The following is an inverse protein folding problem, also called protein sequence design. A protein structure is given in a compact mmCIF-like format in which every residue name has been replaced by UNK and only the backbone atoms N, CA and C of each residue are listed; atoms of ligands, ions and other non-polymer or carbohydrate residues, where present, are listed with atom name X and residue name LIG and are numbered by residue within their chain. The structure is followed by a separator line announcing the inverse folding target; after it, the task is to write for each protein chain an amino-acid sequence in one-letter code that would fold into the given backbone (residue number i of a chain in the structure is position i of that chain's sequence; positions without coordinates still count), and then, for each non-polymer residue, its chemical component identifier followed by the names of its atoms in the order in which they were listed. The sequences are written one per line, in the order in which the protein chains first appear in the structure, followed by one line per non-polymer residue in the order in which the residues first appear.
data_IF_104539662259
#
_entry.id   IF_104539662259
#
_cell.length_a   1.000
_cell.length_b   1.000
_cell.length_c   1.000
_cell.angle_alpha   90.00
_cell.angle_beta   90.00
_cell.angle_gamma   90.00
#
_symmetry.space_group_name_H-M   'P 1'
#
loop_
_entity.id
_entity.type
_entity.pdbx_description
1 polymer ?
#
# COMPACT_ATOMS: atom_id res chain seq x y z
N UNK A 1 -26.48 -11.38 9.19
CA UNK A 1 -26.10 -11.66 7.70
C UNK A 1 -26.20 -13.24 7.63
N UNK A 2 -26.37 -14.04 6.79
CA UNK A 2 -26.52 -15.31 7.01
C UNK A 2 -25.19 -16.17 6.47
N UNK A 3 -24.27 -16.90 7.31
CA UNK A 3 -23.00 -17.43 6.77
C UNK A 3 -22.86 -18.28 5.82
N UNK A 4 -23.96 -18.95 5.09
CA UNK A 4 -23.90 -19.62 4.18
C UNK A 4 -23.73 -18.49 2.70
N UNK A 5 -24.32 -17.10 2.82
CA UNK A 5 -23.93 -15.91 1.60
C UNK A 5 -22.28 -15.94 1.61
N UNK A 6 -21.88 -15.64 3.08
CA UNK A 6 -20.56 -15.36 2.89
C UNK A 6 -19.23 -16.75 2.40
N UNK A 7 -20.41 -17.44 3.02
CA UNK A 7 -19.36 -19.06 2.20
C UNK A 7 -18.93 -19.06 0.75
N UNK A 8 -20.38 -18.95 0.33
CA UNK A 8 -20.72 -18.53 -1.14
C UNK A 8 -19.96 -17.36 -2.21
N UNK A 9 -19.36 -16.23 -1.63
CA UNK A 9 -19.12 -15.40 -1.76
C UNK A 9 -17.70 -14.94 -1.84
N UNK A 10 -16.93 -15.99 -0.82
CA UNK A 10 -15.54 -16.55 -0.57
C UNK A 10 -15.09 -17.48 -1.66
N UNK A 11 -16.02 -18.60 -2.25
CA UNK A 11 -15.54 -19.49 -3.01
C UNK A 11 -15.63 -19.01 -4.29
N UNK A 12 -16.66 -17.87 -4.23
CA UNK A 12 -16.72 -17.06 -5.45
C UNK A 12 -15.62 -16.13 -5.80
N UNK A 13 -15.20 -15.47 -4.83
CA UNK A 13 -13.75 -14.57 -4.95
C UNK A 13 -12.31 -15.74 -5.50
N UNK A 14 -12.71 -16.54 -5.14
CA UNK A 14 -11.30 -17.61 -5.29
C UNK A 14 -11.56 -18.33 -6.75
N UNK A 15 -12.91 -18.68 -7.58
CA UNK A 15 -12.93 -19.11 -8.53
C UNK A 15 -13.50 -18.24 -9.89
N UNK A 16 -13.97 -17.09 -9.54
CA UNK A 16 -14.42 -16.18 -10.71
C UNK A 16 -13.30 -16.04 -11.91
N UNK A 17 -13.41 -15.95 -12.95
CA UNK A 17 -12.34 -15.79 -14.36
C UNK A 17 -11.57 -14.06 -14.07
N UNK A 18 -12.46 -13.18 -13.29
CA UNK A 18 -11.67 -12.03 -12.69
C UNK A 18 -13.04 -11.39 -11.68
N UNK A 19 -12.61 -10.47 -11.18
CA UNK A 19 -13.28 -9.71 -10.58
C UNK A 19 -12.77 -7.82 -10.45
N UNK A 20 -13.14 -6.86 -10.02
CA UNK A 20 -13.12 -5.74 -10.66
C UNK A 20 -13.03 -5.07 -9.10
N UNK A 21 -12.09 -3.83 -9.23
CA UNK A 21 -11.72 -3.37 -7.85
C UNK A 21 -11.57 -1.88 -8.18
N UNK A 22 -11.75 -0.60 -7.31
CA UNK A 22 -11.32 0.22 -7.41
C UNK A 22 -9.84 0.99 -7.22
N UNK A 23 -9.36 1.39 -8.41
CA UNK A 23 -7.51 2.05 -7.48
C UNK A 23 -7.44 4.06 -7.97
N UNK A 24 -7.22 3.82 -6.42
CA UNK A 24 -6.79 5.41 -6.51
C UNK A 24 -6.12 6.21 -7.62
N UNK A 25 -6.80 7.07 -7.99
CA UNK A 25 -5.67 7.84 -8.84
C UNK A 25 -4.59 8.84 -8.56
N UNK A 26 -5.08 8.87 -6.97
CA UNK A 26 -3.76 9.66 -6.30
C UNK A 26 -2.52 8.77 -5.74
N UNK A 27 -2.67 7.72 -5.78
CA UNK A 27 -1.76 6.61 -4.88
C UNK A 27 -1.36 5.65 -6.46
N UNK A 28 -2.09 5.47 -7.57
CA UNK A 28 -2.14 4.35 -8.08
C UNK A 28 -2.31 3.08 -7.21
N UNK A 29 -2.52 2.87 -6.27
CA UNK A 29 -3.18 1.41 -4.83
C UNK A 29 -4.38 1.33 -5.27
N UNK A 30 -5.07 0.54 -4.50
CA UNK A 30 -6.56 -0.14 -4.31
C UNK A 30 -6.64 1.11 -3.41
N UNK A 31 -8.34 1.80 -3.60
CA UNK A 31 -8.70 2.92 -2.80
C UNK A 31 -9.03 2.28 -1.26
N UNK A 32 -8.05 2.73 -0.88
CA UNK A 32 -8.69 2.52 0.85
C UNK A 32 -9.48 3.08 1.49
N UNK A 33 -10.95 2.81 2.56
CA UNK A 33 -11.37 3.42 3.43
C UNK A 33 -11.63 2.78 4.75
N UNK A 34 -11.32 3.85 5.42
CA UNK A 34 -11.72 3.10 7.14
C UNK A 34 -12.95 3.15 6.83
N UNK A 35 -13.54 2.21 7.62
CA UNK A 35 -15.14 1.57 7.92
C UNK A 35 -15.37 2.40 9.30
N UNK A 36 -16.66 3.26 9.42
CA UNK A 36 -16.90 4.22 9.96
C UNK A 36 -17.31 3.22 11.65
N UNK A 37 -18.18 1.75 11.21
CA UNK A 37 -18.52 1.23 12.47
C UNK A 37 -17.99 0.24 13.03
N UNK A 38 -17.00 -0.44 12.05
CA UNK A 38 -16.15 -1.50 12.70
C UNK A 38 -14.63 -1.16 12.84
N UNK A 39 -14.20 0.18 12.21
CA UNK A 39 -12.74 0.48 12.17
C UNK A 39 -11.90 -0.24 11.20
N UNK A 40 -12.60 -1.29 10.12
CA UNK A 40 -11.58 -2.18 9.81
C UNK A 40 -11.03 -1.39 8.34
N UNK A 41 -10.18 -1.58 7.30
CA UNK A 41 -9.43 -1.07 6.44
C UNK A 41 -9.87 -1.54 5.21
N UNK A 42 -9.94 -1.32 4.03
CA UNK A 42 -11.11 -2.04 3.02
C UNK A 42 -11.24 -1.63 1.98
N UNK A 43 -11.15 -2.65 1.20
CA UNK A 43 -11.00 -2.21 -0.12
C UNK A 43 -12.35 -2.55 -1.15
N UNK A 44 -13.06 -2.12 -1.76
CA UNK A 44 -14.42 -2.61 -2.89
C UNK A 44 -13.87 -3.39 -3.98
N UNK A 45 -14.48 -4.35 -3.85
CA UNK A 45 -14.15 -5.94 -4.68
C UNK A 45 -15.85 -5.96 -5.64
N UNK A 46 -15.97 -6.08 -6.98
CA UNK A 46 -17.22 -6.34 -7.11
C UNK A 46 -17.14 -7.37 -8.55
N UNK A 47 -18.38 -8.47 -8.80
CA UNK A 47 -18.19 -9.30 -9.34
C UNK A 47 -18.65 -9.25 -10.95
N UNK A 48 -19.71 -7.62 -11.28
CA UNK A 48 -20.17 -7.50 -12.02
C UNK A 48 -19.36 -5.92 -12.59
N UNK A 49 -18.77 -5.96 -13.55
CA UNK A 49 -18.10 -4.60 -14.77
C UNK A 49 -18.64 -3.50 -14.55
N UNK A 50 -19.70 -3.54 -14.73
CA UNK A 50 -21.16 -2.54 -14.90
C UNK A 50 -21.14 -1.91 -13.80
N UNK A 51 -21.51 -2.41 -12.56
CA UNK A 51 -21.71 -2.53 -11.07
C UNK A 51 -20.08 -1.55 -10.63
N UNK A 52 -18.93 -2.07 -10.90
CA UNK A 52 -17.82 -1.73 -10.43
C UNK A 52 -17.75 -0.24 -11.52
N UNK A 53 -17.79 0.04 -12.21
CA UNK A 53 -18.14 0.98 -13.02
C UNK A 53 -19.02 2.32 -12.87
N UNK A 54 -20.09 2.07 -12.38
CA UNK A 54 -21.09 2.85 -11.58
C UNK A 54 -20.87 3.37 -10.42
N UNK A 55 -19.64 2.56 -9.55
CA UNK A 55 -19.37 2.59 -8.69
C UNK A 55 -18.08 3.95 -8.40
N UNK A 56 -17.33 3.72 -9.25
CA UNK A 56 -16.31 4.30 -9.98
C UNK A 56 -17.15 6.03 -10.12
N UNK A 57 -17.94 5.64 -11.35
CA UNK A 57 -18.51 7.16 -11.10
C UNK A 57 -18.69 7.62 -10.61
N UNK A 58 -19.46 7.50 -9.54
CA UNK A 58 -20.27 7.95 -8.51
C UNK A 58 -19.27 8.51 -7.61
N UNK A 59 -17.83 7.79 -6.90
CA UNK A 59 -17.11 8.25 -6.54
C UNK A 59 -16.22 9.29 -7.10
N UNK A 60 -15.96 8.96 -8.31
CA UNK A 60 -15.29 10.65 -9.27
C UNK A 60 -16.44 11.94 -9.14
N UNK A 61 -17.36 11.34 -9.07
CA UNK A 61 -18.82 12.93 -8.53
C UNK A 61 -18.48 13.39 -7.50
N UNK A 62 -18.06 12.78 -6.50
CA UNK A 62 -17.99 13.03 -4.91
C UNK A 62 -16.48 13.64 -4.98
N UNK A 63 -15.97 13.66 -6.02
CA UNK A 63 -14.35 14.16 -6.46
C UNK A 63 -13.36 13.14 -5.50
N UNK A 64 -13.34 12.13 -5.32
CA UNK A 64 -12.88 11.13 -5.26
C UNK A 64 -11.97 10.55 -6.41
N UNK A 65 -11.06 10.47 -7.05
CA UNK A 65 -10.59 10.36 -7.96
C UNK A 65 -9.95 8.89 -7.97
N UNK A 66 -10.50 8.04 -8.69
CA UNK A 66 -10.51 6.77 -8.83
C UNK A 66 -10.60 6.14 -10.11
N UNK A 67 -10.37 5.21 -10.33
CA UNK A 67 -10.74 3.77 -11.59
C UNK A 67 -10.85 2.59 -11.40
N UNK A 68 -12.05 1.89 -12.33
CA UNK A 68 -12.09 0.83 -12.50
C UNK A 68 -10.96 -0.24 -12.43
N UNK A 69 -10.40 -1.33 -12.47
CA UNK A 69 -9.43 -1.89 -12.52
C UNK A 69 -10.07 -3.66 -12.84
N UNK A 70 -9.20 -4.08 -13.82
CA UNK A 70 -9.63 -5.78 -13.62
C UNK A 70 -8.57 -6.20 -13.27
N UNK A 71 -8.92 -7.70 -12.25
CA UNK A 71 -8.13 -8.33 -11.68
C UNK A 71 -8.68 -9.66 -11.90
N UNK A 72 -7.66 -9.81 -12.88
CA UNK A 72 -7.90 -11.43 -13.34
C UNK A 72 -7.52 -12.69 -12.95
N UNK A 73 -7.91 -13.77 -12.95
CA UNK A 73 -7.79 -14.92 -11.66
C UNK A 73 -6.30 -15.13 -11.36
N UNK A 74 -5.36 -15.06 -12.57
CA UNK A 74 -3.99 -15.34 -12.26
C UNK A 74 -3.66 -14.63 -11.42
N UNK A 75 -3.71 -13.69 -10.99
CA UNK A 75 -3.13 -12.92 -10.07
C UNK A 75 -3.77 -12.46 -8.57
N UNK A 76 -4.96 -13.48 -8.68
CA UNK A 76 -5.46 -13.01 -7.11
C UNK A 76 -4.82 -13.27 -5.90
N UNK A 77 -4.04 -14.74 -5.82
CA UNK A 77 -3.49 -14.72 -4.84
C UNK A 77 -2.14 -13.60 -4.61
N UNK A 78 -1.47 -12.88 -5.45
CA UNK A 78 -0.60 -12.13 -5.20
C UNK A 78 -1.58 -10.49 -4.82
N UNK A 79 -2.42 -10.69 -5.58
CA UNK A 79 -3.29 -9.40 -5.26
C UNK A 79 -3.50 -9.12 -4.04
N UNK A 80 -4.46 -10.32 -3.25
CA UNK A 80 -5.31 -10.49 -1.72
C UNK A 80 -3.67 -11.02 -0.80
N UNK A 81 -2.80 -10.90 -1.04
CA UNK A 81 -1.73 -11.13 -0.34
C UNK A 81 -1.03 -9.45 -0.12
N UNK A 82 -1.21 -8.82 -1.42
CA UNK A 82 -0.15 -7.63 -1.07
C UNK A 82 -1.25 -6.73 -0.15
N UNK A 83 -2.62 -7.01 -0.11
CA UNK A 83 -3.38 -6.03 1.21
C UNK A 83 -2.80 -6.37 2.23
N UNK A 84 -2.74 -7.22 2.60
CA UNK A 84 -1.83 -7.49 4.04
C UNK A 84 -0.59 -6.14 4.54
N UNK A 85 0.51 -6.39 3.37
CA UNK A 85 1.42 -5.48 3.12
C UNK A 85 1.13 -4.21 3.44
N UNK A 86 -0.19 -3.67 3.05
CA UNK A 86 -0.83 -2.15 3.11
C UNK A 86 -1.59 -2.04 4.27
N UNK A 87 -1.80 -2.89 5.17
CA UNK A 87 -2.93 -2.95 6.43
C UNK A 87 -4.16 -3.42 5.87
N UNK A 88 -4.46 -3.83 4.73
CA UNK A 88 -5.56 -3.65 4.34
C UNK A 88 -6.79 -4.97 5.13
N UNK A 89 -7.59 -5.08 6.11
CA UNK A 89 -8.03 -6.06 6.85
C UNK A 89 -9.35 -6.77 6.23
N UNK A 90 -10.17 -6.06 5.44
CA UNK A 90 -11.19 -6.28 4.68
C UNK A 90 -11.60 -6.03 3.12
N UNK A 91 -12.50 -6.51 2.57
CA UNK A 91 -12.81 -6.64 1.27
C UNK A 91 -14.66 -6.49 1.28
N UNK A 92 -15.06 -5.62 0.89
CA UNK A 92 -16.33 -4.99 0.38
C UNK A 92 -17.04 -5.80 -0.95
N UNK A 93 -17.43 -6.80 -0.54
CA UNK A 93 -18.04 -7.53 -2.00
C UNK A 93 -18.96 -6.57 -2.40
N UNK A 94 -19.38 -6.38 -3.88
CA UNK A 94 -20.86 -5.63 -4.13
C UNK A 94 -21.27 -4.36 -4.04
N UNK A 95 -20.20 -3.30 -3.19
CA UNK A 95 -20.95 -2.75 -2.85
C UNK A 95 -21.77 -1.57 -3.14
N UNK A 96 -22.74 -1.15 -2.25
CA UNK A 96 -23.94 -0.42 -2.99
C UNK A 96 -25.25 -0.97 -3.60
N UNK A 97 -24.61 -2.54 -3.57
CA UNK A 97 -25.47 -3.16 -3.82
C UNK A 97 -26.58 -4.11 -2.56
N UNK A 98 -28.02 -4.92 -3.23
CA UNK A 98 -28.46 -5.76 -2.35
C UNK A 98 -27.61 -7.22 -1.81
N UNK A 99 -26.53 -7.26 -2.73
CA UNK A 99 -25.58 -8.45 -2.42
C UNK A 99 -24.40 -8.07 -1.35
N UNK A 100 -24.16 -6.68 -1.49
CA UNK A 100 -23.06 -6.19 -0.34
C UNK A 100 -22.66 -7.27 0.19
N UNK A 101 -21.51 -7.38 0.76
CA UNK A 101 -21.09 -8.11 1.90
C UNK A 101 -19.63 -7.91 2.22
N UNK A 102 -19.49 -8.11 3.20
CA UNK A 102 -17.75 -7.81 4.12
C UNK A 102 -17.18 -9.20 4.18
N UNK A 103 -16.39 -9.13 3.69
CA UNK A 103 -15.12 -10.77 3.80
C UNK A 103 -13.74 -10.00 5.00
N UNK A 104 -13.84 -10.99 6.18
CA UNK A 104 -12.23 -10.41 6.25
C UNK A 104 -11.11 -11.32 5.43
N UNK A 105 -9.75 -10.67 5.05
CA UNK A 105 -8.82 -10.74 4.77
C UNK A 105 -8.56 -12.11 4.62
N UNK A 106 -7.96 -12.46 5.85
CA UNK A 106 -7.25 -13.42 6.65
C UNK A 106 -9.12 -14.67 6.87
N UNK A 107 -9.74 -15.06 6.60
CA UNK A 107 -10.49 -15.37 6.16
C UNK A 107 -11.07 -16.03 4.51
N UNK A 108 -10.43 -15.33 3.78
CA UNK A 108 -10.24 -15.84 2.27
C UNK A 108 -9.00 -16.41 1.50
N UNK A 109 -7.77 -16.09 2.38
CA UNK A 109 -7.05 -16.60 2.14
C UNK A 109 -5.46 -16.34 3.44
N UNK A 110 -5.05 -17.78 3.79
CA UNK A 110 -4.33 -17.23 5.26
C UNK A 110 -3.12 -16.90 4.95
N UNK A 111 -2.39 -16.05 5.46
CA UNK A 111 -0.64 -16.10 5.54
C UNK A 111 -0.27 -17.32 5.71
N UNK A 112 0.44 -17.76 4.97
CA UNK A 112 1.62 -19.10 4.76
C UNK A 112 2.62 -18.99 6.00
N UNK A 113 2.30 -19.53 7.23
CA UNK A 113 3.36 -19.56 7.84
C UNK A 113 4.61 -20.33 7.24
N UNK A 114 5.92 -20.19 7.27
CA UNK A 114 7.04 -20.43 6.35
C UNK A 114 6.67 -21.85 6.36
N UNK A 115 6.69 -22.98 5.09
CA UNK A 115 6.28 -24.20 5.54
C UNK A 115 7.96 -24.72 5.08
N UNK A 116 8.91 -24.15 5.29
CA UNK A 116 10.03 -24.64 5.39
C UNK A 116 10.73 -24.01 6.92
N UNK A 117 10.59 -25.15 7.66
CA UNK A 117 11.21 -24.59 8.82
C UNK A 117 12.58 -24.22 9.26
N UNK A 118 13.59 -24.15 8.35
CA UNK A 118 14.73 -23.31 7.93
C UNK A 118 14.97 -22.16 8.27
N UNK A 119 15.63 -21.74 8.97
CA UNK A 119 16.55 -20.07 9.06
C UNK A 119 14.94 -19.02 8.99
N UNK A 120 14.89 -18.56 10.22
CA UNK A 120 13.79 -17.22 9.74
C UNK A 120 14.29 -16.36 9.11
N UNK A 121 13.25 -16.63 7.77
CA UNK A 121 13.35 -15.23 6.82
C UNK A 121 13.22 -14.30 7.85
N UNK A 122 13.65 -13.13 7.79
CA UNK A 122 13.61 -11.90 8.47
C UNK A 122 12.09 -11.10 7.38
N UNK A 123 10.74 -11.37 7.65
CA UNK A 123 9.92 -10.98 6.89
C UNK A 123 9.79 -9.08 7.46
N UNK A 124 10.43 -8.72 6.25
CA UNK A 124 10.03 -6.96 6.80
C UNK A 124 9.00 -6.15 5.78
N UNK A 125 7.92 -6.17 6.89
CA UNK A 125 6.77 -5.26 6.51
C UNK A 125 6.29 -4.49 7.83
N UNK A 126 5.83 -3.61 7.61
CA UNK A 126 5.35 -1.77 7.96
C UNK A 126 3.56 -1.35 7.15
N UNK A 127 2.66 -2.67 8.18
CA UNK A 127 1.37 -1.95 6.74
C UNK A 127 0.92 -1.05 7.97
N UNK A 128 1.76 -0.52 8.76
CA UNK A 128 0.62 0.33 9.83
C UNK A 128 1.38 1.87 8.60
N UNK A 129 2.29 1.86 8.78
CA UNK A 129 3.16 3.47 7.84
C UNK A 129 2.37 3.27 6.12
N UNK A 130 2.43 1.66 5.91
CA UNK A 130 1.99 1.66 4.78
C UNK A 130 0.52 2.34 4.45
N UNK A 131 -0.70 1.62 5.60
CA UNK A 131 -1.73 2.12 5.38
C UNK A 131 -2.04 3.71 5.57
N UNK A 132 -1.36 4.32 6.75
CA UNK A 132 -1.45 5.65 6.82
C UNK A 132 -0.71 6.57 5.69
N UNK A 133 -0.18 6.17 5.20
CA UNK A 133 0.91 6.86 4.23
C UNK A 133 -0.25 7.10 2.56
N UNK A 134 -1.05 5.90 2.47
CA UNK A 134 -1.99 5.87 1.63
C UNK A 134 -3.09 6.42 2.19
N UNK A 135 -3.53 6.75 3.06
CA UNK A 135 -4.33 7.44 3.15
C UNK A 135 -4.21 9.33 3.33
N UNK A 136 -2.94 9.21 3.65
CA UNK A 136 -2.11 10.16 3.58
C UNK A 136 -2.24 11.01 2.27
N UNK A 137 -1.93 10.41 1.51
CA UNK A 137 -1.95 10.31 0.41
C UNK A 137 -2.90 10.71 -0.40
N UNK A 138 -3.85 9.83 -0.19
CA UNK A 138 -5.14 10.01 -1.14
C UNK A 138 -5.52 11.26 -0.67
N UNK A 139 -5.79 11.91 0.67
CA UNK A 139 -6.22 13.34 0.76
C UNK A 139 -5.52 14.14 0.08
N UNK A 140 -4.21 14.24 0.62
CA UNK A 140 -3.21 15.50 -0.06
C UNK A 140 -3.01 15.78 -1.64
N UNK A 141 -3.16 14.83 -2.10
CA UNK A 141 -3.18 14.49 -3.42
C UNK A 141 -4.65 14.88 -4.31
N UNK A 142 -5.56 14.66 -3.63
CA UNK A 142 -7.00 15.25 -3.96
C UNK A 142 -7.32 16.48 -3.38
N UNK A 143 -6.97 17.28 -2.36
CA UNK A 143 -7.72 18.55 -2.16
C UNK A 143 -5.93 18.97 -1.11
N UNK A 144 -4.85 19.98 -2.11
CA UNK A 144 -3.74 20.44 -1.11
C UNK A 144 -4.13 21.18 -0.17
N UNK A 145 -6.19 21.55 0.29
CA UNK A 145 -6.27 22.36 1.28
C UNK A 145 -6.43 21.19 2.55
N UNK A 146 -6.52 20.22 2.44
CA UNK A 146 -6.64 18.93 3.25
C UNK A 146 -4.99 19.01 4.06
N UNK A 147 -4.24 19.85 3.70
CA UNK A 147 -3.28 19.81 5.04
C UNK A 147 -3.58 20.77 6.32
N UNK A 148 -4.05 21.45 5.79
CA UNK A 148 -4.97 22.43 6.85
C UNK A 148 -5.85 22.21 8.07
N UNK A 149 -6.12 21.05 7.70
CA UNK A 149 -6.99 20.16 8.72
C UNK A 149 -6.59 19.59 9.86
N UNK A 150 -7.10 19.55 10.85
CA UNK A 150 -6.64 18.58 12.00
C UNK A 150 -6.43 17.30 12.04
N UNK A 151 -7.42 16.98 11.63
CA UNK A 151 -7.53 14.80 11.13
C UNK A 151 -6.24 14.72 10.59
N UNK A 152 -6.15 15.59 9.29
CA UNK A 152 -4.54 15.30 8.33
C UNK A 152 -3.47 15.52 9.70
N UNK A 153 -3.42 16.75 10.56
CA UNK A 153 -2.03 16.86 11.61
C UNK A 153 -2.02 15.44 12.08
N UNK A 154 -3.19 15.31 12.65
CA UNK A 154 -3.41 13.99 13.31
C UNK A 154 -2.60 12.76 12.26
N UNK A 155 -3.05 12.69 11.38
CA UNK A 155 -3.12 11.08 10.67
C UNK A 155 -1.54 11.30 10.23
N UNK A 156 -0.68 12.50 10.50
CA UNK A 156 0.18 12.69 9.82
C UNK A 156 1.43 12.54 11.10
N UNK A 157 1.15 13.13 12.71
CA UNK A 157 1.78 12.11 13.48
C UNK A 157 1.65 11.16 13.38
N UNK A 158 1.04 10.27 13.26
CA UNK A 158 0.63 8.57 13.41
C UNK A 158 1.51 8.21 12.29
N UNK A 159 1.27 8.85 10.93
CA UNK A 159 2.21 8.09 10.33
C UNK A 159 3.76 8.05 10.70
N UNK A 160 4.29 9.58 11.29
CA UNK A 160 5.70 10.13 11.65
C UNK A 160 5.80 8.50 12.87
N UNK A 161 5.02 8.01 13.69
CA UNK A 161 5.34 7.54 14.91
C UNK A 161 5.16 6.03 14.59
N UNK A 162 4.61 5.61 13.43
CA UNK A 162 4.69 4.03 12.87
C UNK A 162 6.11 4.34 12.04
N UNK A 163 6.63 5.11 11.68
CA UNK A 163 7.90 5.47 10.48
C UNK A 163 9.17 5.23 11.30
N UNK A 164 9.23 5.81 12.71
CA UNK A 164 10.40 5.82 13.85
C UNK A 164 10.18 4.41 13.96
N UNK A 165 9.52 3.75 13.98
CA UNK A 165 9.19 2.45 14.86
C UNK A 165 9.48 1.00 13.81
N UNK A 166 9.50 1.55 12.80
CA UNK A 166 9.79 0.90 11.51
C UNK A 166 10.72 0.18 11.11
N UNK A 167 11.55 -0.96 10.45
CA UNK A 167 12.41 -1.58 9.72
C UNK A 167 11.90 -1.57 8.33
N UNK A 168 12.83 -0.91 7.21
CA UNK A 168 12.89 -0.64 6.09
C UNK A 168 13.89 -1.44 5.50
N UNK A 169 13.31 -1.85 3.94
CA UNK A 169 14.21 -1.75 3.00
C UNK A 169 14.94 -1.19 2.43
N UNK A 170 16.28 -1.28 2.22
CA UNK A 170 16.93 -0.11 1.28
C UNK A 170 17.87 -0.63 0.21
N UNK A 171 17.55 -0.04 -1.07
CA UNK A 171 18.28 -0.65 -2.28
C UNK A 171 20.03 -0.47 -1.78
N UNK A 172 20.77 -1.73 -2.07
CA UNK A 172 22.34 -1.96 -1.40
C UNK A 172 22.47 -2.56 -2.85
N UNK A 173 24.05 -1.78 -3.04
CA UNK A 173 24.63 -2.73 -4.10
C UNK A 173 26.70 -3.38 -3.87
N UNK A 174 26.24 -4.24 -3.68
CA UNK A 174 27.01 -5.46 -3.39
C UNK A 174 28.62 -4.67 -2.55
N UNK A 175 29.63 -4.61 -2.91
CA UNK A 175 30.93 -3.95 -2.60
C UNK A 175 30.88 -2.02 -2.79
N UNK A 176 30.06 -1.59 -3.60
CA UNK A 176 29.68 -0.15 -4.20
C UNK A 176 28.93 0.53 -3.05
N UNK A 177 29.88 1.97 -2.71
CA UNK A 177 29.01 2.76 -1.72
C UNK A 177 28.14 3.40 -2.46
N UNK A 178 27.36 2.98 -3.68
CA UNK A 178 26.51 4.09 -4.41
C UNK A 178 25.37 3.36 -4.04
N UNK A 179 24.50 4.64 -4.04
CA UNK A 179 22.92 4.67 -3.44
C UNK A 179 22.29 4.94 -4.38
N UNK A 180 20.96 4.66 -4.73
CA UNK A 180 20.38 5.51 -5.53
C UNK A 180 19.74 6.90 -4.83
N UNK A 181 20.00 7.90 -5.47
CA UNK A 181 18.74 8.85 -5.41
C UNK A 181 17.94 8.85 -5.81
N UNK A 182 16.53 9.96 -5.45
CA UNK A 182 15.45 10.32 -6.44
C UNK A 182 15.61 11.59 -6.28
N UNK A 183 16.24 12.21 -7.48
CA UNK A 183 15.88 13.42 -7.37
C UNK A 183 14.44 14.25 -7.75
N UNK A 184 13.98 15.22 -7.15
CA UNK A 184 12.58 15.99 -7.13
C UNK A 184 13.31 17.19 -8.15
N UNK A 185 11.68 17.65 -8.77
CA UNK A 185 11.59 18.67 -9.77
C UNK A 185 12.67 20.11 -8.96
N UNK A 186 12.68 20.35 -7.86
CA UNK A 186 13.11 21.42 -6.73
C UNK A 186 14.63 21.03 -7.01
N UNK A 187 15.34 20.22 -7.62
CA UNK A 187 16.71 20.18 -7.17
C UNK A 187 16.67 18.80 -5.91
N UNK A 188 16.27 18.82 -4.95
CA UNK A 188 16.33 18.26 -3.74
C UNK A 188 16.02 16.74 -3.70
N UNK A 189 17.13 15.87 -3.48
CA UNK A 189 17.16 14.30 -3.26
C UNK A 189 16.82 13.84 -2.05
N UNK A 190 16.12 12.33 -2.33
CA UNK A 190 15.60 11.84 -1.39
C UNK A 190 16.03 10.38 -1.49
N UNK A 191 16.36 9.09 -0.46
CA UNK A 191 17.03 8.11 -0.63
C UNK A 191 15.87 7.59 -0.41
N UNK A 192 15.84 6.54 -1.11
CA UNK A 192 14.46 5.64 -1.63
C UNK A 192 14.19 4.16 -0.11
N UNK A 193 13.33 4.30 0.53
CA UNK A 193 13.16 2.97 0.92
C UNK A 193 11.66 2.33 0.84
N UNK A 194 12.04 0.79 1.51
CA UNK A 194 10.69 0.29 1.01
C UNK A 194 10.07 -0.22 2.44
N UNK A 195 8.65 -0.35 2.30
CA UNK A 195 7.97 -0.92 3.65
C UNK A 195 7.70 -2.36 3.64
N UNK A 196 8.34 -2.99 2.42
CA UNK A 196 7.89 -4.13 2.34
C UNK A 196 9.00 -5.00 0.95
N UNK A 197 8.99 -6.18 0.93
CA UNK A 197 9.92 -6.76 -0.08
C UNK A 197 9.07 -6.50 -1.59
N UNK A 198 8.06 -5.93 -1.53
CA UNK A 198 7.25 -5.95 -3.30
C UNK A 198 7.60 -4.93 -3.31
N UNK A 199 7.38 -3.56 -2.78
CA UNK A 199 7.63 -2.12 -2.63
C UNK A 199 9.09 -2.14 -3.59
N UNK A 200 10.29 -3.05 -3.05
CA UNK A 200 11.34 -3.07 -3.31
C UNK A 200 11.25 -3.83 -4.98
N UNK A 201 10.70 -4.96 -5.06
CA UNK A 201 10.71 -5.37 -6.40
C UNK A 201 10.18 -4.36 -7.42
N UNK A 202 9.03 -3.75 -7.02
CA UNK A 202 8.39 -3.01 -8.09
C UNK A 202 10.00 -2.09 -8.48
N UNK A 203 10.53 -1.15 -7.35
CA UNK A 203 11.60 -0.65 -7.75
C UNK A 203 13.07 -1.26 -8.97
N UNK A 204 13.12 -2.44 -8.27
CA UNK A 204 13.96 -2.90 -9.07
C UNK A 204 13.61 -3.57 -10.30
N UNK A 205 12.45 -3.62 -10.67
CA UNK A 205 11.69 -4.04 -11.83
C UNK A 205 12.06 -2.73 -12.99
N UNK A 206 11.46 -1.19 -12.13
CA UNK A 206 11.43 -0.10 -13.24
C UNK A 206 13.33 0.41 -12.98
N UNK A 207 14.14 0.14 -12.69
CA UNK A 207 15.72 0.25 -12.62
C UNK A 207 16.34 -0.79 -12.98
N UNK A 208 15.72 -1.84 -14.30
CA UNK A 208 16.61 -3.04 -14.69
C UNK A 208 18.29 -2.82 -14.76
N UNK A 209 18.50 -1.86 -15.28
CA UNK A 209 20.02 -1.78 -15.51
C UNK A 209 21.00 -1.94 -14.27
N UNK A 210 20.16 -1.52 -13.03
CA UNK A 210 20.88 -1.72 -11.77
C UNK A 210 20.90 -3.45 -11.29
N UNK A 211 21.62 -3.88 -10.08
CA UNK A 211 21.42 -5.16 -9.76
C UNK A 211 21.27 -4.85 -7.73
N UNK A 212 20.44 -4.08 -7.66
CA UNK A 212 20.43 -3.47 -6.11
C UNK A 212 19.50 -4.89 -5.61
N UNK A 213 20.33 -4.75 -4.39
CA UNK A 213 19.90 -6.20 -3.52
C UNK A 213 18.91 -5.12 -2.25
N UNK A 214 18.41 -6.15 -1.45
CA UNK A 214 17.57 -5.45 -0.12
C UNK A 214 18.93 -5.61 0.61
N UNK A 215 19.18 -4.25 1.31
CA UNK A 215 19.74 -3.83 2.57
C UNK A 215 18.29 -4.33 3.93
N UNK A 216 18.60 -4.01 4.74
CA UNK A 216 17.69 -4.02 5.55
C UNK A 216 18.19 -3.13 7.02
N UNK A 217 17.34 -1.59 7.33
CA UNK A 217 18.00 -1.10 7.90
C UNK A 217 16.33 -0.20 9.48
N UNK A 218 16.61 -0.27 10.07
CA UNK A 218 16.27 0.32 10.91
C UNK A 218 16.04 1.79 11.01
N UNK A 219 14.45 2.37 11.08
CA UNK A 219 14.33 3.91 11.33
C UNK A 219 15.40 4.89 11.62
N UNK A 220 16.13 4.37 13.16
CA UNK A 220 16.26 5.43 14.00
C UNK A 220 17.98 5.27 13.38
N UNK A 221 18.55 4.09 12.18
CA UNK A 221 19.99 4.28 12.06
C UNK A 221 19.74 4.21 10.47
N UNK A 222 18.81 5.17 9.80
CA UNK A 222 18.52 5.84 8.62
C UNK A 222 20.32 6.86 7.90
N UNK A 223 20.15 7.70 8.94
CA UNK A 223 20.62 8.72 9.14
C UNK A 223 22.52 8.01 8.84
N UNK A 224 22.91 6.59 8.90
CA UNK A 224 24.06 6.73 9.04
C UNK A 224 24.53 6.08 7.44
N UNK A 225 23.52 5.86 6.60
CA UNK A 225 23.36 5.41 4.99
C UNK A 225 22.87 6.27 4.45
N UNK A 226 22.05 7.37 4.54
CA UNK A 226 22.07 8.70 3.81
C UNK A 226 23.05 9.53 3.58
N UNK A 227 23.48 9.32 2.08
CA UNK A 227 24.45 10.68 1.85
C UNK A 227 24.18 11.92 2.41
N UNK A 228 25.79 12.67 1.84
CA UNK A 228 25.39 14.18 2.45
C UNK A 228 24.53 14.73 1.28
N UNK A 229 23.92 15.89 2.37
CA UNK A 229 22.97 16.83 1.39
C UNK A 229 21.79 16.20 0.52
N UNK A 230 21.48 15.21 1.27
CA UNK A 230 20.14 14.32 0.96
C UNK A 230 19.22 14.52 1.81
N UNK A 231 17.78 14.84 1.47
CA UNK A 231 17.02 16.10 2.66
C UNK A 231 16.00 15.21 3.36
N UNK A 232 16.49 13.54 2.76
CA UNK A 232 15.21 12.50 3.92
C UNK A 232 15.03 11.78 3.04
N UNK A 233 13.89 10.73 3.02
CA UNK A 233 13.57 9.62 2.37
C UNK A 233 12.48 9.55 2.00
N UNK A 234 12.40 8.58 0.99
CA UNK A 234 10.83 8.69 -0.17
C UNK A 234 10.18 7.05 0.63
N UNK A 235 9.38 6.60 0.98
CA UNK A 235 9.07 5.92 0.89
C UNK A 235 8.03 5.46 0.00
N UNK A 236 7.94 3.89 -0.56
CA UNK A 236 7.15 3.38 -1.83
C UNK A 236 7.51 4.48 -3.20
N UNK A 237 8.61 5.00 -3.46
CA UNK A 237 8.68 5.93 -4.58
C UNK A 237 7.77 5.65 -5.83
N UNK A 238 7.96 4.12 -6.25
CA UNK A 238 7.11 3.52 -7.21
C UNK A 238 5.60 3.70 -7.34
N UNK A 239 4.76 3.87 -6.09
CA UNK A 239 3.16 3.99 -5.71
C UNK A 239 2.86 5.17 -5.06
N UNK A 240 3.22 4.82 -3.69
CA UNK A 240 2.75 6.40 -2.97
C UNK A 240 3.57 7.34 -2.50
N UNK A 241 4.44 7.20 -2.98
CA UNK A 241 5.45 8.21 -2.97
C UNK A 241 5.65 9.37 -1.91
N UNK A 242 5.77 8.70 -1.04
CA UNK A 242 5.42 9.71 0.48
C UNK A 242 7.05 10.37 1.05
N UNK A 243 6.91 11.51 0.79
CA UNK A 243 8.55 12.30 1.06
C UNK A 243 8.49 12.85 2.07
N UNK A 244 9.66 11.97 3.45
CA UNK A 244 9.49 12.56 4.75
C UNK A 244 11.02 13.20 4.73
N UNK A 245 11.04 14.56 5.24
CA UNK A 245 12.26 15.15 4.96
C UNK A 245 12.73 14.61 6.77
N UNK A 246 14.29 15.11 7.04
CA UNK A 246 14.88 14.49 7.95
C UNK A 246 16.12 15.25 8.37
N UNK A 247 16.01 15.82 9.09
CA UNK A 247 16.96 16.70 9.80
C UNK A 247 18.35 15.81 10.34
N UNK A 248 19.65 16.11 9.63
CA UNK A 248 20.74 15.55 10.27
C UNK A 248 21.02 16.15 11.78
N UNK A 249 20.72 15.59 12.44
CA UNK A 249 21.37 16.55 14.30
C UNK A 249 23.12 16.25 13.87
#
# INVERSE_FOLDING_TARGET
MNEKSKQTTMINLQKAECVYSLVSLCTTQPYIVCDAETFDDQIYVYFDKDTAQRASEKLMGEKIPVKMVTIPKNIYLPFYSSLFSMGVNRLVVDSGTDNEIGIQLDELIKRGKNPNGGEKQVVIENPELHLTALYYMQEVKRDTKALQREDMKELYEEMLNHFQKGKYIVPARGDSKEVPLLKQQNGDTFYPIFTDLLEFQKFCTSHKEEKWQPGIIEAQNLHKVMPDGVKGVTVNPMEVNLLLQMVKK
#
